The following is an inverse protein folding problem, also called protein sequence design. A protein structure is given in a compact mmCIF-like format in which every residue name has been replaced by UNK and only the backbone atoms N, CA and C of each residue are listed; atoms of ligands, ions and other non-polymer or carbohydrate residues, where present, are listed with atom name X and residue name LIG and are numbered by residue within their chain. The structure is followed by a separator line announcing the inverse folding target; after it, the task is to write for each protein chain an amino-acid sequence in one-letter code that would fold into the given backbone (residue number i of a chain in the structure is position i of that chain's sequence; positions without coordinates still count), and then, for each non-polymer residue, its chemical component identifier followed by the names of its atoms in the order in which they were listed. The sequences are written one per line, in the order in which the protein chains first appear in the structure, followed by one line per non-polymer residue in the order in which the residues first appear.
data_IF_548225134088
#
_entry.id   IF_548225134088
#
_cell.length_a   1.000
_cell.length_b   1.000
_cell.length_c   1.000
_cell.angle_alpha   90.00
_cell.angle_beta   90.00
_cell.angle_gamma   90.00
#
_symmetry.space_group_name_H-M   'P 1'
#
loop_
_entity.id
_entity.type
_entity.pdbx_description
1 polymer ?
#
# COMPACT_ATOMS: atom_id res chain seq x y z
N UNK A 1 22.12 -11.23 -0.33
CA UNK A 1 22.10 -11.12 -2.36
C UNK A 1 23.56 -12.03 -2.83
N UNK A 2 24.66 -11.56 -2.39
CA UNK A 2 25.66 -12.04 -2.76
C UNK A 2 25.33 -13.82 -3.37
N UNK A 3 24.69 -14.79 -1.92
CA UNK A 3 24.89 -15.98 -1.61
C UNK A 3 23.53 -16.64 -2.17
N UNK A 4 22.16 -15.81 -2.77
CA UNK A 4 21.34 -16.30 -3.26
C UNK A 4 21.30 -16.03 -4.92
N UNK A 5 21.58 -17.09 -4.94
CA UNK A 5 21.68 -17.39 -6.64
C UNK A 5 20.14 -17.18 -7.10
N UNK A 6 19.06 -17.33 -6.66
CA UNK A 6 17.98 -17.30 -7.29
C UNK A 6 17.14 -16.20 -7.64
N UNK A 7 17.63 -14.86 -6.75
CA UNK A 7 18.05 -13.88 -7.69
C UNK A 7 18.47 -13.23 -8.65
N UNK A 8 19.70 -13.55 -8.44
CA UNK A 8 20.72 -13.71 -9.95
C UNK A 8 20.09 -14.26 -11.00
N UNK A 9 19.20 -14.25 -11.41
CA UNK A 9 18.53 -14.88 -12.36
C UNK A 9 16.83 -14.72 -12.26
N UNK A 10 16.65 -13.76 -13.61
CA UNK A 10 15.41 -13.49 -13.73
C UNK A 10 14.52 -14.15 -14.39
N UNK A 11 15.32 -14.84 -15.43
CA UNK A 11 14.26 -15.74 -16.46
C UNK A 11 14.75 -17.13 -16.43
N UNK A 12 14.22 -18.07 -16.34
CA UNK A 12 12.66 -18.56 -16.27
C UNK A 12 12.17 -17.12 -14.51
N UNK A 13 11.13 -17.07 -14.80
CA UNK A 13 10.33 -16.23 -14.01
C UNK A 13 10.27 -17.01 -12.46
N UNK A 14 9.83 -18.46 -12.87
CA UNK A 14 9.45 -19.35 -11.58
C UNK A 14 10.86 -19.20 -10.62
N UNK A 15 12.22 -19.01 -11.01
CA UNK A 15 13.66 -19.38 -10.26
C UNK A 15 12.91 -17.82 -8.94
N UNK A 16 12.90 -16.40 -9.10
CA UNK A 16 12.60 -15.43 -8.20
C UNK A 16 11.61 -15.80 -7.91
N UNK A 17 10.12 -16.67 -8.62
CA UNK A 17 8.96 -16.37 -7.55
C UNK A 17 8.83 -17.39 -6.61
N UNK A 18 9.87 -18.32 -6.69
CA UNK A 18 10.14 -19.47 -6.11
C UNK A 18 11.43 -19.37 -4.53
N UNK A 19 11.64 -18.51 -3.75
CA UNK A 19 12.45 -18.36 -2.80
C UNK A 19 13.18 -19.66 -2.14
N UNK A 20 14.41 -19.44 -1.81
CA UNK A 20 15.04 -20.75 -0.81
C UNK A 20 14.25 -20.57 0.98
N UNK A 21 14.06 -21.46 1.24
CA UNK A 21 13.87 -21.54 3.06
C UNK A 21 14.17 -20.93 3.59
N UNK A 22 15.75 -20.78 3.13
CA UNK A 22 16.87 -20.91 4.13
C UNK A 22 17.52 -19.01 4.00
N UNK A 23 16.61 -18.12 3.28
CA UNK A 23 16.72 -16.86 2.66
C UNK A 23 16.28 -15.89 3.48
N UNK A 24 16.56 -14.54 3.78
CA UNK A 24 15.59 -13.25 4.09
C UNK A 24 14.15 -13.46 3.42
N UNK A 25 14.16 -13.63 1.87
CA UNK A 25 13.15 -13.83 1.29
C UNK A 25 12.14 -14.68 1.08
N UNK A 26 12.49 -16.11 1.64
CA UNK A 26 11.59 -17.46 2.14
C UNK A 26 10.21 -16.86 1.98
N UNK A 27 8.99 -17.57 1.73
CA UNK A 27 7.82 -17.54 1.31
C UNK A 27 7.29 -15.86 0.80
N UNK A 28 8.61 -15.40 -0.06
CA UNK A 28 8.27 -13.70 -0.31
C UNK A 28 8.00 -13.32 -1.84
N UNK A 29 7.77 -14.09 -2.64
CA UNK A 29 8.03 -14.44 -4.05
C UNK A 29 8.08 -13.06 -4.55
N UNK A 30 7.28 -11.67 -4.37
CA UNK A 30 7.09 -10.15 -4.80
C UNK A 30 8.46 -9.47 -4.17
N UNK A 31 9.12 -9.77 -3.72
CA UNK A 31 9.94 -9.25 -2.50
C UNK A 31 11.43 -9.84 -3.95
N UNK A 32 11.89 -11.06 -3.38
CA UNK A 32 12.71 -12.08 -4.07
C UNK A 32 12.41 -11.87 -5.88
N UNK A 33 11.45 -11.22 -6.54
CA UNK A 33 11.57 -10.74 -7.73
C UNK A 33 12.26 -9.62 -8.55
N UNK A 34 11.27 -8.66 -6.97
CA UNK A 34 12.28 -7.26 -7.22
C UNK A 34 13.62 -7.20 -7.33
N UNK A 35 14.31 -7.88 -6.02
CA UNK A 35 15.77 -8.17 -6.23
C UNK A 35 16.50 -9.08 -7.40
N UNK A 36 15.74 -9.79 -7.80
CA UNK A 36 15.73 -10.16 -9.15
C UNK A 36 15.98 -9.06 -10.55
N UNK A 37 15.18 -8.47 -10.42
CA UNK A 37 15.00 -7.18 -11.60
C UNK A 37 16.20 -6.20 -11.09
N UNK A 38 16.37 -5.65 -9.99
CA UNK A 38 17.64 -5.22 -9.18
C UNK A 38 18.98 -5.58 -9.77
N UNK A 39 19.06 -6.87 -9.63
CA UNK A 39 20.15 -7.51 -10.42
C UNK A 39 20.25 -7.71 -11.72
N UNK A 40 19.55 -8.03 -12.21
CA UNK A 40 19.41 -8.02 -13.81
C UNK A 40 20.07 -6.52 -14.20
N UNK A 41 19.43 -5.71 -13.82
CA UNK A 41 19.58 -3.86 -14.08
C UNK A 41 21.13 -3.33 -13.86
N UNK A 42 21.74 -3.74 -12.39
CA UNK A 42 22.81 -3.07 -12.27
C UNK A 42 23.68 -4.34 -11.40
N UNK A 43 23.11 -5.86 -11.71
CA UNK A 43 24.34 -6.65 -10.82
C UNK A 43 24.04 -6.09 -9.31
N UNK A 44 25.69 -6.17 -8.73
CA UNK A 44 25.71 -5.98 -7.35
C UNK A 44 25.84 -4.24 -6.84
N UNK A 45 25.38 -3.47 -7.89
CA UNK A 45 25.89 -2.22 -7.62
C UNK A 45 24.37 -1.83 -6.54
N UNK A 46 25.43 -1.64 -5.11
CA UNK A 46 24.17 -1.09 -3.94
C UNK A 46 23.41 0.04 -4.52
N UNK A 47 23.37 0.80 -5.17
CA UNK A 47 22.79 1.97 -5.62
C UNK A 47 21.91 1.76 -6.22
N UNK A 48 21.44 0.86 -7.36
CA UNK A 48 19.90 0.33 -7.66
C UNK A 48 18.78 -0.18 -6.58
N UNK A 49 19.72 -0.86 -5.52
CA UNK A 49 19.02 -1.63 -4.54
C UNK A 49 18.51 0.00 -3.77
N UNK A 50 19.46 0.64 -3.28
CA UNK A 50 18.89 2.05 -2.45
C UNK A 50 17.93 2.48 -2.89
N UNK A 51 18.32 2.95 -4.34
CA UNK A 51 17.23 4.24 -5.62
C UNK A 51 15.82 3.27 -5.10
N UNK A 52 15.51 1.69 -5.36
CA UNK A 52 14.15 1.19 -5.72
C UNK A 52 13.60 1.26 -4.23
N UNK A 53 14.13 1.15 -3.56
CA UNK A 53 13.99 1.47 -1.69
C UNK A 53 13.04 2.68 -1.39
N UNK A 54 14.21 3.60 -1.75
CA UNK A 54 13.77 4.95 -1.80
C UNK A 54 12.50 5.08 -2.81
N UNK A 55 12.17 4.28 -3.31
CA UNK A 55 10.96 5.04 -4.84
C UNK A 55 9.60 3.97 -4.03
N UNK A 56 10.04 3.01 -3.79
CA UNK A 56 8.97 2.65 -2.71
C UNK A 56 8.57 3.34 -1.72
N UNK A 57 9.03 3.91 -0.89
CA UNK A 57 9.56 4.36 0.39
C UNK A 57 8.35 5.96 -0.19
N UNK A 58 8.80 6.69 -1.08
CA UNK A 58 8.27 7.64 -1.67
C UNK A 58 6.64 7.19 -2.45
N UNK A 59 6.77 6.45 -2.98
CA UNK A 59 5.10 5.94 -3.54
C UNK A 59 3.99 5.56 -1.82
N UNK A 60 4.86 4.97 -0.92
CA UNK A 60 4.25 4.73 0.36
C UNK A 60 3.27 6.39 0.86
N UNK A 61 4.57 7.09 0.54
CA UNK A 61 4.50 8.37 1.66
C UNK A 61 3.25 9.42 0.73
N UNK A 62 3.34 9.06 -0.90
CA UNK A 62 2.43 9.76 -1.61
C UNK A 62 0.79 9.02 -1.54
N UNK A 63 1.04 7.67 -1.50
CA UNK A 63 -0.18 6.90 -0.72
C UNK A 63 -0.89 7.23 0.11
N UNK A 64 -0.18 7.08 1.16
CA UNK A 64 -0.45 7.78 2.58
C UNK A 64 -1.20 9.49 2.37
N UNK A 65 -0.34 10.39 1.78
CA UNK A 65 -0.98 11.73 1.89
C UNK A 65 -2.24 11.66 0.87
N UNK A 66 -2.26 10.85 -0.08
CA UNK A 66 -4.14 10.91 -0.95
C UNK A 66 -4.59 9.88 -0.16
N UNK A 67 -4.43 8.78 0.86
CA UNK A 67 -5.31 8.35 1.71
C UNK A 67 -5.83 9.30 2.86
N UNK A 68 -4.80 10.11 3.54
CA UNK A 68 -5.27 10.78 4.32
C UNK A 68 -6.28 11.83 3.95
N UNK A 69 -6.08 12.79 2.79
CA UNK A 69 -6.70 13.45 2.20
C UNK A 69 -8.19 13.23 1.96
N UNK A 70 -8.37 11.88 1.52
CA UNK A 70 -9.64 11.28 0.95
C UNK A 70 -10.17 11.11 2.68
N UNK A 71 -10.17 10.53 3.52
CA UNK A 71 -10.58 9.92 4.68
C UNK A 71 -10.81 11.66 5.11
N UNK A 72 -10.28 12.52 5.32
CA UNK A 72 -10.71 13.93 5.64
C UNK A 72 -12.18 14.43 4.72
N UNK A 73 -12.14 13.90 3.87
CA UNK A 73 -13.26 14.63 2.76
C UNK A 73 -14.80 13.69 3.29
N UNK A 74 -14.14 12.46 3.68
CA UNK A 74 -15.71 11.82 3.80
C UNK A 74 -16.72 12.93 4.63
N UNK A 75 -18.02 12.23 3.95
CA UNK A 75 -18.82 13.27 4.81
C UNK A 75 -19.31 13.72 6.28
N UNK A 76 -18.71 12.42 7.40
CA UNK A 76 -18.41 12.32 8.65
C UNK A 76 -17.28 13.28 9.11
N UNK A 77 -15.76 13.56 8.14
CA UNK A 77 -15.46 14.84 8.83
C UNK A 77 -14.87 16.20 8.20
N UNK A 78 -15.73 15.97 6.86
CA UNK A 78 -15.30 17.05 6.04
C UNK A 78 -16.09 18.61 6.22
N UNK A 79 -17.28 18.50 7.50
CA UNK A 79 -17.64 19.91 8.30
C UNK A 79 -16.27 20.28 9.05
N UNK A 80 -15.65 19.32 9.23
CA UNK A 80 -14.19 20.16 10.30
C UNK A 80 -12.99 19.61 9.56
N UNK A 81 -12.62 19.33 8.64
CA UNK A 81 -11.44 19.37 8.25
C UNK A 81 -11.22 19.22 7.15
N UNK A 82 -12.65 19.07 6.15
CA UNK A 82 -12.56 19.54 4.48
C UNK A 82 -11.58 20.71 3.88
N UNK A 83 -11.72 21.82 4.01
CA UNK A 83 -11.25 22.98 3.98
C UNK A 83 -9.55 22.68 4.17
N UNK A 84 -9.11 21.74 4.97
CA UNK A 84 -7.58 21.87 4.86
C UNK A 84 -7.22 20.34 5.01
N UNK A 85 -7.79 19.23 4.06
CA UNK A 85 -7.32 18.34 4.17
C UNK A 85 -6.29 17.67 3.34
N UNK A 86 -5.78 18.49 2.51
CA UNK A 86 -4.85 18.63 1.24
C UNK A 86 -3.19 19.30 2.34
N UNK A 87 -4.12 19.95 2.98
CA UNK A 87 -2.45 20.28 3.96
C UNK A 87 -2.43 19.61 4.90
N UNK A 88 -3.35 18.80 5.66
CA UNK A 88 -2.91 17.81 6.33
C UNK A 88 -2.58 16.74 6.32
N UNK A 89 -3.18 16.42 5.03
CA UNK A 89 -2.59 15.09 4.62
C UNK A 89 -0.99 14.95 4.08
N UNK A 90 -0.94 16.33 3.56
CA UNK A 90 0.36 16.74 3.37
C UNK A 90 1.86 16.60 4.47
N UNK A 91 1.01 17.53 5.44
CA UNK A 91 2.01 17.48 7.07
C UNK A 91 1.77 15.81 7.25
N UNK A 92 0.68 15.13 7.38
CA UNK A 92 1.19 13.64 7.85
C UNK A 92 1.83 13.04 6.87
N UNK A 93 2.06 12.65 5.80
CA UNK A 93 2.85 12.26 4.80
C UNK A 93 4.24 12.38 4.68
N UNK A 94 4.93 14.06 5.13
CA UNK A 94 5.94 14.70 5.70
C UNK A 94 6.75 13.50 6.55
N UNK A 95 5.30 13.99 8.05
CA UNK A 95 5.95 13.74 9.34
C UNK A 95 6.24 11.90 9.01
N UNK A 96 5.53 11.47 8.14
CA UNK A 96 5.81 10.02 8.43
C UNK A 96 7.17 9.67 7.57
N UNK A 97 6.92 10.19 6.23
CA UNK A 97 8.42 9.92 5.37
C UNK A 97 9.39 10.17 5.78
N UNK A 98 9.54 11.25 7.23
CA UNK A 98 10.55 12.04 7.35
C UNK A 98 11.13 11.82 8.89
N UNK A 99 10.20 10.77 9.05
CA UNK A 99 10.32 9.75 10.81
C UNK A 99 12.06 9.32 10.96
N UNK A 100 12.98 9.47 11.64
CA UNK A 100 13.83 9.11 11.59
C UNK A 100 13.75 7.29 11.73
N UNK A 101 12.77 6.41 11.97
CA UNK A 101 12.40 5.23 12.20
C UNK A 101 12.51 4.60 10.98
N UNK A 102 12.13 5.62 9.73
CA UNK A 102 12.19 5.34 8.07
C UNK A 102 13.16 4.77 7.52
N UNK A 103 14.23 5.63 8.86
CA UNK A 103 15.78 5.67 7.38
C UNK A 103 16.25 4.21 7.52
N UNK A 104 16.06 3.01 8.55
CA UNK A 104 16.27 1.38 8.30
C UNK A 104 15.81 0.96 6.99
N UNK A 105 14.85 1.47 7.00
CA UNK A 105 13.19 0.68 5.40
C UNK A 105 14.15 1.23 4.65
N UNK A 106 14.93 2.43 4.10
CA UNK A 106 15.63 2.82 3.34
C UNK A 106 17.25 2.40 2.84
N UNK A 107 17.88 2.53 4.08
CA UNK A 107 19.20 2.25 4.31
C UNK A 107 19.28 0.34 4.10
N UNK A 108 18.30 0.17 4.97
CA UNK A 108 18.65 -1.51 4.93
C UNK A 108 18.34 -2.14 3.88
N UNK A 109 19.04 -2.61 2.96
CA UNK A 109 18.37 -3.69 1.37
C UNK A 109 17.17 -4.95 1.86
N UNK A 110 17.27 -5.53 2.85
CA UNK A 110 16.69 -6.67 3.13
C UNK A 110 15.05 -6.16 3.84
N UNK A 111 15.29 -4.66 4.22
CA UNK A 111 13.87 -3.93 5.00
C UNK A 111 12.80 -4.07 3.56
N UNK A 112 13.53 -4.10 2.40
CA UNK A 112 12.05 -4.00 1.50
C UNK A 112 11.02 -4.80 1.61
N UNK A 113 10.88 -5.54 2.17
CA UNK A 113 10.01 -6.33 2.31
C UNK A 113 8.97 -5.97 3.47
N UNK A 114 9.67 -4.74 4.52
CA UNK A 114 7.91 -4.38 5.35
C UNK A 114 8.21 -2.74 4.50
N UNK A 115 9.01 -2.49 3.53
CA UNK A 115 8.81 -1.14 2.74
C UNK A 115 7.40 -1.20 2.20
N UNK A 116 7.59 -2.25 1.07
CA UNK A 116 6.58 -3.21 0.24
C UNK A 116 5.40 -3.71 0.78
N UNK A 117 5.82 -3.97 1.63
CA UNK A 117 4.49 -4.23 2.69
C UNK A 117 3.42 -3.74 3.31
N UNK A 118 3.99 -2.53 3.94
CA UNK A 118 3.65 -0.62 4.04
C UNK A 118 2.71 -0.08 2.75
N UNK A 119 3.44 0.08 1.59
CA UNK A 119 3.36 0.24 0.30
C UNK A 119 1.73 -0.21 -0.04
N UNK A 120 1.72 -1.58 -0.23
CA UNK A 120 0.58 -2.24 -0.86
C UNK A 120 -0.52 -2.47 0.60
N UNK A 121 -0.32 -2.12 1.85
CA UNK A 121 -1.01 -1.92 3.09
C UNK A 121 -1.83 -0.52 2.64
N UNK A 122 -1.22 0.12 2.44
CA UNK A 122 -1.55 1.54 2.59
C UNK A 122 -2.76 1.80 0.79
N UNK A 123 -2.12 0.81 -0.38
CA UNK A 123 -2.64 1.03 -1.50
C UNK A 123 -4.06 0.08 -1.34
N UNK A 124 -4.03 -1.05 -0.39
CA UNK A 124 -5.45 -1.67 -0.17
C UNK A 124 -6.53 -0.69 0.53
N UNK A 125 -5.65 0.25 1.70
CA UNK A 125 -6.89 1.24 2.21
C UNK A 125 -7.46 2.33 1.48
N UNK A 126 -6.14 2.73 0.75
CA UNK A 126 -6.45 4.40 -0.67
C UNK A 126 -7.64 3.09 -1.03
N UNK A 127 -7.35 1.94 -2.49
CA UNK A 127 -8.50 1.76 -3.60
C UNK A 127 -9.68 1.36 -2.27
N UNK A 128 -9.77 0.93 -1.38
CA UNK A 128 -11.09 1.01 -0.57
C UNK A 128 -11.76 1.95 -0.22
N UNK A 129 -11.21 3.26 0.19
CA UNK A 129 -11.51 4.23 0.52
C UNK A 129 -11.94 4.88 -0.77
N UNK A 130 -11.37 4.97 -1.70
CA UNK A 130 -11.79 5.35 -3.59
C UNK A 130 -13.28 4.31 -3.99
N UNK A 131 -13.07 3.03 -3.52
CA UNK A 131 -14.20 2.24 -3.85
C UNK A 131 -15.47 2.95 -3.12
N UNK A 132 -15.57 3.08 -2.12
CA UNK A 132 -16.73 3.39 -0.88
C UNK A 132 -17.22 5.20 -1.77
N UNK A 133 -16.04 6.00 -2.10
CA UNK A 133 -16.78 7.23 -2.57
C UNK A 133 -17.42 6.96 -3.50
N UNK A 134 -17.13 6.07 -4.98
CA UNK A 134 -18.22 5.93 -5.51
C UNK A 134 -18.59 5.95 -5.67
N UNK A 135 -19.77 5.10 -4.14
CA UNK A 135 -21.00 4.70 -4.17
C UNK A 135 -21.63 5.80 -3.62
N UNK A 136 -21.12 7.01 -3.16
CA UNK A 136 -21.76 8.43 -2.70
C UNK A 136 -22.66 8.97 -4.09
N UNK A 137 -21.65 8.68 -5.39
CA UNK A 137 -22.20 9.73 -6.37
C UNK A 137 -22.97 9.14 -7.43
N UNK A 138 -23.37 7.61 -7.34
CA UNK A 138 -24.45 6.90 -8.36
C UNK A 138 -25.81 6.44 -8.54
N UNK A 139 -26.10 7.34 -8.74
CA UNK A 139 -27.93 6.74 -9.56
C UNK A 139 -27.26 6.10 -10.98
N UNK A 140 -26.33 6.58 -11.95
CA UNK A 140 -26.10 6.13 -13.19
C UNK A 140 -25.39 5.27 -13.41
N UNK A 141 -25.42 3.95 -14.29
CA UNK A 141 -24.33 2.90 -14.54
C UNK A 141 -23.22 2.23 -14.80
N UNK A 142 -22.51 3.98 -15.17
CA UNK A 142 -20.61 4.08 -15.67
C UNK A 142 -20.49 3.85 -14.40
N UNK A 143 -20.79 4.45 -13.40
CA UNK A 143 -20.44 4.37 -12.00
C UNK A 143 -20.18 2.75 -11.04
N UNK A 144 -20.59 2.21 -11.24
CA UNK A 144 -20.70 1.04 -10.54
C UNK A 144 -19.68 0.09 -11.35
N UNK A 145 -19.49 0.64 -12.63
CA UNK A 145 -17.68 -0.47 -13.34
C UNK A 145 -16.86 0.52 -12.23
N UNK A 146 -17.12 1.68 -11.88
CA UNK A 146 -15.77 2.24 -11.41
C UNK A 146 -15.35 1.75 -9.92
N UNK A 147 -16.27 1.70 -9.34
CA UNK A 147 -16.46 1.07 -7.64
C UNK A 147 -15.60 -0.33 -7.97
N UNK A 148 -16.30 -1.17 -9.05
CA UNK A 148 -15.56 -1.97 -9.36
C UNK A 148 -14.04 -2.62 -9.28
N UNK A 149 -13.77 -1.39 -10.42
CA UNK A 149 -11.93 -1.17 -10.60
C UNK A 149 -11.67 -1.05 -9.12
N UNK A 150 -11.97 -0.35 -8.19
CA UNK A 150 -11.57 0.08 -6.96
C UNK A 150 -11.27 -0.87 -6.10
N UNK A 151 -12.72 -1.59 -5.83
CA UNK A 151 -12.43 -2.96 -5.45
C UNK A 151 -11.55 -3.99 -6.08
N UNK A 152 -11.57 -3.87 -6.97
CA UNK A 152 -10.63 -5.29 -7.74
C UNK A 152 -9.29 -4.59 -7.72
N UNK A 153 -8.53 -3.44 -7.47
CA UNK A 153 -7.19 -3.07 -7.37
C UNK A 153 -7.16 -3.23 -5.88
N UNK A 154 -8.19 -2.95 -4.95
CA UNK A 154 -7.86 -3.06 -3.33
C UNK A 154 -7.37 -4.09 -2.83
N UNK A 155 -8.32 -5.62 -3.80
CA UNK A 155 -7.76 -7.15 -3.71
C UNK A 155 -6.09 -7.33 -3.99
N UNK A 156 -6.11 -6.73 -5.66
CA UNK A 156 -5.11 -7.22 -6.02
C UNK A 156 -3.67 -6.37 -5.16
N UNK A 157 -4.03 -5.56 -4.48
CA UNK A 157 -2.80 -4.87 -3.73
C UNK A 157 -2.62 -5.64 -2.31
N UNK A 158 -3.74 -6.35 -1.70
CA UNK A 158 -3.60 -7.28 -0.71
C UNK A 158 -2.93 -8.16 -1.37
N UNK A 159 -3.69 -9.13 -2.08
CA UNK A 159 -2.98 -10.85 -2.75
C UNK A 159 -0.97 -10.12 -2.85
N UNK A 160 -0.87 -9.21 -3.67
CA UNK A 160 0.39 -8.62 -3.66
C UNK A 160 1.30 -8.35 -2.28
N UNK A 161 0.49 -7.60 -1.47
CA UNK A 161 0.89 -7.76 0.15
C UNK A 161 1.15 -8.40 0.49
N UNK A 162 0.43 -9.53 0.30
CA UNK A 162 0.52 -11.14 1.19
C UNK A 162 1.21 -11.89 0.87
N UNK A 163 1.67 -11.97 -0.55
CA UNK A 163 3.35 -12.09 -1.00
C UNK A 163 4.18 -11.58 -0.67
N UNK A 164 4.33 -10.44 -0.47
CA UNK A 164 5.78 -9.67 0.58
C UNK A 164 5.30 -9.82 1.58
N UNK A 165 4.46 -10.02 2.47
CA UNK A 165 4.45 -10.42 3.95
C UNK A 165 3.34 -10.69 4.24
N UNK A 166 3.18 -11.71 5.72
CA UNK A 166 1.90 -12.23 6.37
C UNK A 166 1.00 -11.29 7.54
N UNK A 167 1.90 -10.60 7.67
CA UNK A 167 1.00 -9.48 8.43
C UNK A 167 0.04 -8.40 7.69
N UNK A 168 0.11 -8.54 6.25
CA UNK A 168 -0.87 -7.97 5.62
C UNK A 168 -2.05 -8.49 5.83
N UNK A 169 -2.46 -9.82 6.28
CA UNK A 169 -3.78 -10.38 6.60
C UNK A 169 -4.41 -9.75 7.45
N UNK A 170 -4.32 -8.53 8.32
CA UNK A 170 -4.94 -7.75 9.19
C UNK A 170 -5.48 -6.26 7.76
N UNK A 171 -4.79 -6.13 6.54
CA UNK A 171 -5.63 -5.20 5.87
C UNK A 171 -7.05 -5.49 6.17
N UNK A 172 -7.67 -6.20 5.62
CA UNK A 172 -8.99 -6.79 5.49
C UNK A 172 -9.85 -5.99 6.67
N UNK A 173 -9.41 -6.40 7.97
CA UNK A 173 -9.71 -6.02 9.29
C UNK A 173 -10.34 -4.44 9.48
N UNK A 174 -9.01 -3.99 8.84
CA UNK A 174 -8.34 -2.34 9.26
C UNK A 174 -9.78 -1.89 7.87
N UNK A 175 -9.76 -2.38 6.85
CA UNK A 175 -10.79 -1.67 5.71
C UNK A 175 -11.72 -1.81 6.51
N UNK A 176 -12.33 -3.24 6.80
CA UNK A 176 -13.81 -3.14 7.08
C UNK A 176 -13.74 -2.09 8.82
N UNK A 177 -13.07 -1.91 9.80
CA UNK A 177 -13.29 -1.44 10.57
C UNK A 177 -13.70 -0.02 10.42
N UNK A 178 -12.59 0.83 9.24
CA UNK A 178 -12.78 1.67 8.55
C UNK A 178 -13.80 2.22 8.44
N UNK A 179 -14.31 1.07 7.30
CA UNK A 179 -15.71 1.82 6.74
C UNK A 179 -16.75 1.39 7.86
N UNK A 180 -17.17 0.73 8.88
CA UNK A 180 -17.83 0.55 10.27
C UNK A 180 -17.29 2.34 10.60
N UNK A 181 -16.80 2.62 11.12
CA UNK A 181 -16.43 3.76 11.96
C UNK A 181 -16.57 5.23 11.16
N UNK A 182 -16.15 4.96 9.84
CA UNK A 182 -16.50 6.55 9.04
C UNK A 182 -17.75 6.41 8.02
N UNK A 183 -18.30 5.34 7.69
CA UNK A 183 -18.96 5.33 6.40
C UNK A 183 -20.90 4.87 7.29
N UNK A 184 -20.42 3.72 7.53
CA UNK A 184 -21.78 3.08 8.31
C UNK A 184 -22.46 4.09 9.85
N UNK A 185 -21.20 3.94 10.62
CA UNK A 185 -21.63 5.11 11.51
C UNK A 185 -22.25 6.32 11.83
N UNK A 186 -22.28 6.41 10.13
CA UNK A 186 -22.63 8.12 9.89
C UNK A 186 -24.56 8.03 9.29
N UNK A 187 -24.72 6.78 8.61
CA UNK A 187 -26.05 6.33 7.60
C UNK A 187 -26.61 5.75 9.11
N UNK A 188 -26.00 4.95 10.55
CA UNK A 188 -26.89 4.89 11.62
C UNK A 188 -27.81 5.48 12.46
N UNK A 189 -26.41 7.10 12.49
CA UNK A 189 -26.81 8.19 12.88
C UNK A 189 -27.91 9.15 12.46
N UNK A 190 -28.03 8.99 11.08
CA UNK A 190 -29.03 9.58 10.43
C UNK A 190 -30.47 8.85 10.56
N UNK A 191 -30.49 7.90 10.37
CA UNK A 191 -31.75 6.77 10.44
C UNK A 191 -32.40 7.22 12.00
N UNK A 192 -31.56 7.37 12.82
CA UNK A 192 -31.97 7.74 14.46
C UNK A 192 -32.72 9.23 14.92
N UNK A 193 -32.02 10.07 14.03
CA UNK A 193 -32.69 11.43 13.68
C UNK A 193 -34.13 11.64 13.31
N UNK A 194 -35.04 10.73 12.36
CA UNK A 194 -36.06 10.94 11.67
C UNK A 194 -37.17 9.93 13.01
#
# INVERSE_FOLDING_TARGET
IIENRRIQQLWPLSVPLSPARETPVAGRPIVSLTFAINYAAGGLDIRGYHLTNLAIHLLAALTLFGLVRRALLLPSLAPSFGAQATNLGWIVALIWMLHPLQTETIDYVTQRTESMMGLFYLLTLYCSVRGLESDGESKNPPLRTRRGRWQAAAIAACATGMACKESMVTAPLIVALFDYVFVRRDLLRKTHRI
#
